data_IF_317849241078
#
_entry.id   IF_317849241078
#
_cell.length_a   1.000
_cell.length_b   1.000
_cell.length_c   1.000
_cell.angle_alpha   90.00
_cell.angle_beta   90.00
_cell.angle_gamma   90.00
#
_symmetry.space_group_name_H-M   'P 1'
#
loop_
_entity.id
_entity.type
_entity.pdbx_description
1 polymer ?
#
# COMPACT_ATOMS: atom_id res chain seq x y z
N UNK A 1 -19.35 11.73 -10.19
CA UNK A 1 -18.47 10.99 -11.66
C UNK A 1 -19.29 9.79 -11.46
N UNK A 2 -17.28 8.79 -11.44
CA UNK A 2 -17.78 7.29 -11.73
C UNK A 2 -18.27 6.61 -11.08
N UNK A 3 -18.67 7.00 -9.79
CA UNK A 3 -19.79 6.09 -8.94
C UNK A 3 -21.26 6.19 -9.55
N UNK A 4 -21.17 7.36 -10.06
CA UNK A 4 -22.79 7.76 -10.80
C UNK A 4 -22.87 7.39 -12.08
N UNK A 5 -22.24 7.42 -13.33
CA UNK A 5 -21.96 6.45 -13.75
C UNK A 5 -21.94 5.03 -14.18
N UNK A 6 -21.31 4.47 -12.85
CA UNK A 6 -21.45 3.02 -13.04
C UNK A 6 -22.99 2.78 -12.15
N UNK A 7 -23.51 3.60 -11.66
CA UNK A 7 -24.98 3.40 -10.85
C UNK A 7 -26.07 3.90 -11.77
N UNK A 8 -25.70 4.54 -13.01
CA UNK A 8 -26.67 4.80 -14.17
C UNK A 8 -26.80 3.60 -15.42
N UNK A 9 -26.98 2.57 -14.95
CA UNK A 9 -26.81 1.23 -15.11
C UNK A 9 -28.63 1.53 -16.67
N UNK A 10 -28.60 1.47 -17.47
CA UNK A 10 -29.82 1.11 -18.25
C UNK A 10 -31.22 0.41 -18.30
N UNK A 11 -31.92 1.03 -18.74
CA UNK A 11 -33.72 1.10 -18.30
C UNK A 11 -34.05 -0.28 -17.99
N UNK A 12 -33.31 -1.01 -17.72
CA UNK A 12 -33.94 -2.71 -17.11
C UNK A 12 -33.19 -3.16 -16.08
N UNK A 13 -32.29 -2.48 -15.34
CA UNK A 13 -31.72 -2.78 -13.73
C UNK A 13 -31.38 -1.90 -12.84
N UNK A 14 -31.37 -2.55 -11.93
CA UNK A 14 -32.01 -1.68 -10.74
C UNK A 14 -30.49 -0.60 -10.85
N UNK A 15 -30.91 0.65 -10.37
CA UNK A 15 -29.81 1.36 -9.86
C UNK A 15 -29.02 1.56 -8.77
N UNK A 16 -27.45 1.51 -9.36
CA UNK A 16 -26.58 1.78 -7.56
C UNK A 16 -25.22 0.76 -8.49
N UNK A 17 -24.38 0.49 -7.82
CA UNK A 17 -23.36 0.03 -7.69
C UNK A 17 -23.60 -1.24 -6.87
N UNK A 18 -22.84 -2.73 -7.48
CA UNK A 18 -23.21 -3.52 -6.77
C UNK A 18 -21.69 -4.27 -6.45
N UNK A 19 -21.54 -5.17 -5.40
CA UNK A 19 -20.60 -5.59 -4.60
C UNK A 19 -19.34 -6.67 -6.07
N UNK A 20 -20.22 -6.95 -6.92
CA UNK A 20 -19.61 -7.57 -8.71
C UNK A 20 -19.08 -6.64 -9.02
N UNK A 21 -19.86 -5.59 -9.39
CA UNK A 21 -19.52 -4.70 -10.31
C UNK A 21 -18.28 -3.60 -9.66
N UNK A 22 -17.96 -3.73 -8.43
CA UNK A 22 -17.17 -3.01 -7.53
C UNK A 22 -16.45 -3.71 -7.51
N UNK A 23 -16.05 -4.95 -7.02
CA UNK A 23 -14.86 -5.82 -7.04
C UNK A 23 -14.42 -6.19 -8.13
N UNK A 24 -14.79 -6.07 -9.64
CA UNK A 24 -14.68 -6.22 -11.39
C UNK A 24 -13.76 -5.48 -11.15
N UNK A 25 -13.99 -3.77 -10.77
CA UNK A 25 -13.34 -2.37 -10.83
C UNK A 25 -12.22 -2.32 -9.82
N UNK A 26 -12.24 -2.94 -8.83
CA UNK A 26 -11.36 -3.00 -7.94
C UNK A 26 -9.79 -3.66 -8.67
N UNK A 27 -10.26 -4.90 -9.09
CA UNK A 27 -9.32 -5.70 -9.82
C UNK A 27 -9.06 -5.37 -10.87
N UNK A 28 -9.79 -4.45 -11.78
CA UNK A 28 -8.91 -4.00 -13.40
C UNK A 28 -7.91 -2.64 -12.55
N UNK A 29 -8.41 -1.93 -11.93
CA UNK A 29 -7.36 -0.65 -11.43
C UNK A 29 -5.74 -1.53 -11.23
N UNK A 30 -5.91 -2.51 -9.89
CA UNK A 30 -4.81 -2.89 -9.68
C UNK A 30 -4.07 -3.52 -10.69
N UNK A 31 -4.90 -4.50 -11.78
CA UNK A 31 -4.25 -5.11 -12.73
C UNK A 31 -3.81 -4.08 -13.52
N UNK A 32 -3.85 -3.01 -14.02
CA UNK A 32 -3.71 -2.06 -15.49
C UNK A 32 -2.18 -1.14 -13.91
N UNK A 33 -2.43 -1.55 -13.01
CA UNK A 33 -0.87 -0.58 -12.67
C UNK A 33 0.00 -1.58 -12.18
N UNK A 34 -0.22 -2.59 -12.43
CA UNK A 34 1.16 -3.57 -12.25
C UNK A 34 1.15 -4.29 -10.99
N UNK A 35 0.41 -4.10 -9.89
CA UNK A 35 0.50 -4.71 -8.70
C UNK A 35 0.75 -6.14 -8.54
N UNK A 36 1.86 -6.58 -7.57
CA UNK A 36 1.21 -7.62 -7.45
C UNK A 36 0.61 -8.72 -6.72
N UNK A 37 -0.05 -9.79 -7.61
CA UNK A 37 -1.27 -10.52 -7.03
C UNK A 37 -1.60 -10.96 -5.84
N UNK A 38 -0.37 -11.43 -5.52
CA UNK A 38 -0.77 -11.70 -3.56
C UNK A 38 -1.11 -10.52 -2.67
N UNK A 39 -0.48 -9.23 -2.56
CA UNK A 39 -0.73 -7.67 -2.55
C UNK A 39 -2.49 -7.14 -2.87
N UNK A 40 -2.45 -7.75 -3.76
CA UNK A 40 -3.97 -7.09 -4.28
C UNK A 40 -4.72 -8.04 -4.17
N UNK A 41 -5.11 -9.36 -3.68
CA UNK A 41 -5.81 -10.90 -3.20
C UNK A 41 -5.58 -9.87 -1.87
N UNK A 42 -4.56 -9.51 -1.14
CA UNK A 42 -4.57 -9.50 0.18
C UNK A 42 -5.61 -7.53 0.58
N UNK A 43 -5.62 -7.29 -0.37
CA UNK A 43 -6.09 -5.79 -0.23
C UNK A 43 -7.68 -5.97 -0.35
N UNK A 44 -8.00 -6.79 -1.72
CA UNK A 44 -9.35 -7.55 -1.76
C UNK A 44 -10.20 -7.97 -1.12
N UNK A 45 -9.68 -8.92 0.07
CA UNK A 45 -9.78 -9.44 0.66
C UNK A 45 -10.38 -8.22 2.04
N UNK A 46 -9.77 -7.92 2.25
CA UNK A 46 -10.19 -6.57 3.57
C UNK A 46 -11.79 -5.60 2.88
N UNK A 47 -11.56 -5.12 1.44
CA UNK A 47 -11.93 -4.34 1.28
C UNK A 47 -13.22 -4.66 0.13
N UNK A 48 -13.80 -6.23 -0.39
CA UNK A 48 -14.34 -6.64 -0.97
C UNK A 48 -15.94 -6.90 -0.06
N UNK A 49 -16.89 -6.53 -1.36
CA UNK A 49 -18.14 -6.43 -0.94
C UNK A 49 -18.87 -7.40 -1.39
N UNK A 50 -20.29 -8.42 -0.72
CA UNK A 50 -20.72 -9.59 -1.58
C UNK A 50 -21.20 -9.32 -3.20
N UNK A 51 -21.24 -10.01 -3.80
CA UNK A 51 -21.99 -9.52 -5.29
C UNK A 51 -23.17 -9.53 -5.27
N UNK A 52 -24.03 -9.17 -4.69
CA UNK A 52 -25.30 -8.84 -4.73
C UNK A 52 -25.55 -7.68 -3.73
N UNK A 53 -24.39 -7.39 -3.20
CA UNK A 53 -24.95 -6.41 -2.20
C UNK A 53 -25.20 -5.00 -2.85
N UNK A 54 -25.44 -4.09 -2.40
CA UNK A 54 -25.83 -2.60 -2.99
C UNK A 54 -24.36 -1.81 -2.35
N UNK A 55 -23.52 -1.43 -2.64
CA UNK A 55 -22.48 -0.95 -2.34
C UNK A 55 -22.27 0.49 -2.22
N UNK A 56 -22.05 1.43 -1.08
CA UNK A 56 -22.64 2.43 -0.85
C UNK A 56 -21.02 3.31 -1.52
N UNK A 57 -21.31 4.96 -1.45
CA UNK A 57 -20.59 5.67 -2.02
C UNK A 57 -19.13 6.01 -1.37
N UNK A 58 -19.39 5.81 -0.38
CA UNK A 58 -18.20 6.17 0.86
C UNK A 58 -17.15 4.39 0.66
N UNK A 59 -18.29 3.56 0.65
CA UNK A 59 -17.13 2.28 0.72
C UNK A 59 -17.03 1.89 -1.22
N UNK A 60 -17.21 2.17 -1.50
CA UNK A 60 -16.96 2.66 -2.99
C UNK A 60 -15.60 3.40 -2.95
N UNK A 61 -15.76 4.43 -2.95
CA UNK A 61 -14.74 5.65 -3.08
C UNK A 61 -13.85 5.33 -1.78
N UNK A 62 -13.74 4.59 -0.78
CA UNK A 62 -13.07 3.94 -0.09
C UNK A 62 -11.76 2.67 -0.31
N UNK A 63 -12.41 1.90 -1.08
CA UNK A 63 -11.82 0.92 -2.12
C UNK A 63 -10.90 1.22 -3.03
N UNK A 64 -12.11 2.42 -4.24
CA UNK A 64 -10.73 3.36 -5.52
C UNK A 64 -9.46 3.41 -4.90
N UNK A 65 -9.85 4.43 -3.72
CA UNK A 65 -8.83 5.15 -3.62
C UNK A 65 -7.47 4.22 -2.45
N UNK A 66 -7.92 2.95 -1.59
CA UNK A 66 -6.84 2.22 -1.65
C UNK A 66 -6.18 2.04 -2.50
N UNK A 67 -7.00 1.41 -3.48
CA UNK A 67 -5.79 0.64 -4.83
C UNK A 67 -5.21 1.28 -5.34
N UNK A 68 -5.90 3.11 -5.44
CA UNK A 68 -4.40 3.96 -6.19
C UNK A 68 -3.51 4.20 -5.46
N UNK A 69 -3.54 4.77 -4.02
CA UNK A 69 -3.16 4.33 -3.07
C UNK A 69 -1.81 3.13 -3.11
N UNK A 70 -2.36 2.30 -3.45
CA UNK A 70 -1.43 0.70 -2.79
C UNK A 70 -0.56 0.99 -4.29
N UNK A 71 -0.73 1.47 -5.45
CA UNK A 71 -0.20 1.32 -6.73
C UNK A 71 0.84 2.03 -6.52
N UNK A 72 0.41 3.71 -5.75
CA UNK A 72 1.35 4.75 -5.88
C UNK A 72 2.38 4.32 -4.41
N UNK A 73 2.19 3.81 -3.67
CA UNK A 73 2.91 2.56 -2.59
C UNK A 73 4.17 1.67 -3.22
N UNK A 74 3.80 1.01 -3.91
CA UNK A 74 4.42 -0.46 -4.17
C UNK A 74 5.47 0.35 -5.35
N UNK A 75 5.14 1.99 -6.18
CA UNK A 75 6.14 2.36 -6.67
C UNK A 75 6.97 3.12 -5.97
N UNK A 76 6.45 3.99 -4.88
CA UNK A 76 7.46 4.59 -4.07
C UNK A 76 8.67 3.51 -3.32
N UNK A 77 7.97 2.59 -2.86
CA UNK A 77 8.74 1.56 -2.17
C UNK A 77 9.89 0.80 -3.01
N UNK A 78 9.18 0.57 -4.90
CA UNK A 78 10.77 -0.13 -5.56
C UNK A 78 11.56 1.35 -5.74
N UNK A 79 11.10 2.35 -5.95
CA UNK A 79 12.36 3.31 -6.10
C UNK A 79 13.25 3.68 -4.91
N UNK A 80 12.63 3.19 -3.39
CA UNK A 80 13.65 3.19 -2.75
C UNK A 80 14.51 1.97 -2.39
N UNK A 81 14.36 0.79 -2.58
CA UNK A 81 15.47 -0.46 -3.47
C UNK A 81 15.80 -0.04 -4.56
N UNK A 82 15.75 0.70 -5.26
CA UNK A 82 16.78 0.72 -6.08
C UNK A 82 17.96 2.05 -5.81
N UNK A 83 17.69 2.85 -4.87
CA UNK A 83 18.35 3.68 -4.05
C UNK A 83 19.63 2.63 -3.35
N UNK A 84 18.57 1.01 -2.89
CA UNK A 84 19.39 0.34 -1.51
C UNK A 84 19.83 -0.80 -2.39
N UNK A 85 20.12 -0.99 -3.49
CA UNK A 85 20.82 -2.10 -4.06
C UNK A 85 21.79 -1.44 -4.79
N UNK A 86 21.86 -0.05 -5.20
CA UNK A 86 22.94 0.22 -5.54
C UNK A 86 23.28 0.17 -6.94
N UNK A 87 22.81 -0.70 -7.51
CA UNK A 87 22.49 -1.36 -9.08
C UNK A 87 23.13 -2.96 -9.08
N UNK A 88 23.19 -2.98 -7.80
CA UNK A 88 23.84 -4.75 -7.51
C UNK A 88 22.56 -5.89 -7.77
N UNK A 89 21.40 -5.57 -7.71
CA UNK A 89 20.38 -6.63 -6.87
C UNK A 89 19.92 -7.18 -6.27
N UNK A 90 20.46 -6.82 -5.26
CA UNK A 90 20.73 -7.52 -3.54
C UNK A 90 21.37 -6.34 -2.76
N UNK A 91 20.37 -6.13 -1.84
CA UNK A 91 20.82 -4.91 -0.66
C UNK A 91 21.13 -5.75 0.84
N UNK A 92 21.96 -5.13 1.39
CA UNK A 92 22.60 -5.16 2.91
C UNK A 92 20.74 -5.73 3.59
N UNK A 93 20.54 -6.62 4.03
CA UNK A 93 19.24 -7.14 4.70
C UNK A 93 19.27 -6.19 5.87
N UNK A 94 20.28 -5.90 6.61
CA UNK A 94 20.25 -5.14 7.96
C UNK A 94 20.13 -3.57 7.51
N UNK A 95 20.32 -3.13 6.32
CA UNK A 95 19.84 -1.93 5.97
C UNK A 95 18.24 -1.92 6.02
N UNK A 96 17.62 -2.83 4.82
CA UNK A 96 16.41 -3.13 4.28
C UNK A 96 16.15 -3.18 5.68
N UNK A 97 16.42 -4.07 6.60
CA UNK A 97 15.55 -4.23 7.73
C UNK A 97 14.88 -2.54 8.31
N UNK A 98 15.83 -1.95 8.46
CA UNK A 98 16.05 -0.56 9.29
C UNK A 98 15.14 0.20 8.09
N UNK A 99 15.19 0.43 7.27
CA UNK A 99 14.10 1.32 6.27
C UNK A 99 12.93 0.66 6.40
N UNK A 100 12.59 -0.57 6.65
CA UNK A 100 11.30 -0.97 6.79
C UNK A 100 11.01 -0.80 7.96
N UNK A 101 11.56 -0.81 9.25
CA UNK A 101 11.52 -0.26 10.57
C UNK A 101 10.84 0.93 10.64
N UNK A 102 11.97 2.02 9.65
CA UNK A 102 11.19 3.59 9.61
C UNK A 102 9.52 3.25 9.15
N UNK A 103 9.78 2.73 8.44
CA UNK A 103 8.35 2.95 7.67
C UNK A 103 7.11 2.82 8.45
N UNK A 104 7.35 1.29 9.00
CA UNK A 104 6.45 0.61 10.03
C UNK A 104 6.23 1.64 10.70
N UNK A 105 7.18 2.15 11.34
CA UNK A 105 7.23 3.33 12.64
C UNK A 105 6.37 4.80 11.96
N UNK A 106 6.91 5.08 10.96
CA UNK A 106 5.80 6.08 10.60
C UNK A 106 4.34 6.17 9.91
N UNK A 107 3.75 5.03 9.20
CA UNK A 107 2.84 4.41 9.89
C UNK A 107 2.07 4.12 10.66
N UNK A 108 2.57 3.76 11.77
CA UNK A 108 2.57 3.27 13.04
C UNK A 108 1.75 4.39 14.12
N UNK A 109 2.15 5.76 13.71
CA UNK A 109 1.22 7.04 13.93
C UNK A 109 -0.26 6.48 14.05
N UNK A 110 -1.23 5.74 14.67
CA UNK A 110 -2.40 5.37 14.55
C UNK A 110 -3.74 6.18 14.66
N UNK A 111 -3.28 7.34 14.85
CA UNK A 111 -4.46 8.73 14.79
C UNK A 111 -4.36 9.72 13.67
N UNK A 112 -3.65 9.73 12.66
CA UNK A 112 -3.60 10.29 11.68
C UNK A 112 -5.18 11.40 11.39
N UNK A 113 -6.08 11.53 12.61
CA UNK A 113 -7.08 12.52 12.79
C UNK A 113 -6.09 13.66 13.94
N UNK A 114 -5.12 13.74 14.25
CA UNK A 114 -4.20 15.32 14.08
C UNK A 114 -3.03 15.43 12.98
N UNK A 115 -3.26 16.39 12.19
CA UNK A 115 -2.26 16.94 11.33
C UNK A 115 -0.83 17.11 11.76
N UNK A 116 -0.70 16.84 12.96
CA UNK A 116 0.88 17.29 13.46
C UNK A 116 1.61 15.56 13.49
N UNK A 117 0.88 14.57 13.37
CA UNK A 117 1.49 13.02 12.78
C UNK A 117 1.86 13.32 11.83
N UNK A 118 0.99 13.74 10.67
CA UNK A 118 2.10 13.37 9.35
C UNK A 118 3.31 14.50 9.28
N UNK A 119 3.52 15.68 9.81
CA UNK A 119 4.22 16.43 9.63
C UNK A 119 5.57 15.45 10.78
N UNK A 120 5.58 14.60 11.50
CA UNK A 120 6.17 13.44 12.39
C UNK A 120 6.32 12.38 11.50
N UNK A 121 5.65 11.85 10.73
CA UNK A 121 5.41 10.64 10.08
C UNK A 121 6.17 11.07 8.07
N UNK A 122 6.45 12.72 8.30
CA UNK A 122 7.23 12.90 6.82
C UNK A 122 8.72 13.15 7.42
N UNK A 123 8.91 13.72 8.61
CA UNK A 123 10.58 14.10 9.43
C UNK A 123 10.87 12.53 9.61
N UNK A 124 10.22 11.54 9.94
CA UNK A 124 11.09 10.45 10.31
C UNK A 124 11.74 9.57 8.69
N UNK A 125 10.79 9.72 7.53
CA UNK A 125 10.68 9.56 6.52
C UNK A 125 11.71 10.21 5.95
N UNK A 126 12.06 11.63 6.47
CA UNK A 126 13.02 12.31 5.79
C UNK A 126 14.54 11.88 5.38
N UNK A 127 15.72 12.30 4.33
CA UNK A 127 16.56 11.98 4.34
C UNK A 127 17.48 12.07 5.45
N UNK A 128 17.70 12.73 6.43
CA UNK A 128 18.67 12.96 7.58
C UNK A 128 18.21 11.54 8.69
N UNK A 129 17.06 11.42 8.84
CA UNK A 129 16.10 10.29 10.15
C UNK A 129 16.66 9.07 9.19
N UNK A 130 16.40 9.01 8.08
CA UNK A 130 16.72 7.33 7.17
C UNK A 130 17.97 7.20 6.93
N UNK A 131 18.71 8.17 6.87
CA UNK A 131 20.36 8.01 6.51
C UNK A 131 20.72 7.16 7.98
N UNK A 132 20.91 8.35 9.37
CA UNK A 132 21.13 7.62 10.15
C UNK A 132 20.24 6.55 10.83
N UNK A 133 19.42 6.12 10.60
CA UNK A 133 19.33 4.63 10.64
C UNK A 133 19.81 3.41 9.31
N UNK A 134 19.87 3.80 8.41
CA UNK A 134 20.38 3.04 8.06
C UNK A 134 22.12 2.75 7.88
N UNK A 135 22.64 3.97 8.52
CA UNK A 135 24.12 3.81 8.99
C UNK A 135 24.45 3.11 10.29
N UNK A 136 23.35 3.36 10.77
CA UNK A 136 23.55 2.49 12.33
C UNK A 136 23.25 1.32 12.14
N UNK A 137 22.28 0.53 11.43
CA UNK A 137 22.20 -0.79 10.52
C UNK A 137 23.64 -1.30 9.93
N UNK A 138 24.27 -0.62 8.89
CA UNK A 138 25.27 -1.02 8.74
C UNK A 138 26.40 -1.55 10.19
N UNK A 139 26.80 -0.15 11.30
CA UNK A 139 27.77 -0.41 12.19
C UNK A 139 26.94 -1.65 13.14
N UNK A 140 25.83 -2.14 12.95
CA UNK A 140 25.54 -3.21 13.76
C UNK A 140 25.13 -4.15 13.13
N UNK A 141 25.57 -4.61 11.93
CA UNK A 141 25.47 -5.94 11.21
C UNK A 141 25.89 -6.95 11.80
N UNK A 142 25.58 -8.04 11.91
CA UNK A 142 26.00 -9.13 12.81
C UNK A 142 26.56 -10.34 11.43
N UNK A 143 26.04 -10.28 10.62
CA UNK A 143 25.63 -11.56 9.64
C UNK A 143 25.84 -10.51 7.98
N UNK A 144 26.48 -10.89 7.21
CA UNK A 144 26.55 -10.47 5.68
C UNK A 144 25.00 -11.32 5.06
N UNK A 145 23.79 -11.02 5.03
CA UNK A 145 22.75 -11.23 4.41
C UNK A 145 22.32 -10.17 4.02
N UNK A 146 21.47 -10.87 2.53
CA UNK A 146 20.93 -9.84 1.45
C UNK A 146 19.20 -10.14 1.24
N UNK A 147 19.21 -9.32 1.10
CA UNK A 147 17.41 -8.82 0.92
C UNK A 147 17.32 -8.49 -0.74
N UNK A 148 16.65 -9.61 -1.37
CA UNK A 148 16.18 -9.02 -2.82
C UNK A 148 14.81 -7.93 -2.66
N UNK A 149 14.75 -8.00 -4.49
CA UNK A 149 13.62 -6.60 -4.44
C UNK A 149 12.36 -7.10 -4.51
N UNK A 150 12.10 -8.46 -4.71
CA UNK A 150 10.92 -8.76 -4.41
C UNK A 150 10.44 -9.07 -3.21
N UNK A 151 11.30 -9.87 -2.01
CA UNK A 151 10.72 -9.79 -0.62
C UNK A 151 11.05 -8.53 0.34
N UNK A 152 11.76 -7.17 -0.14
CA UNK A 152 11.79 -5.93 0.16
C UNK A 152 10.03 -5.59 -0.32
N UNK A 153 9.72 -5.67 -1.48
CA UNK A 153 8.44 -5.17 -1.45
C UNK A 153 7.30 -5.74 -0.79
N UNK A 154 7.87 -7.53 -0.49
CA UNK A 154 6.73 -8.06 0.19
C UNK A 154 6.29 -7.79 1.29
N UNK A 155 7.50 -7.28 2.09
CA UNK A 155 7.24 -6.86 3.43
C UNK A 155 6.93 -5.37 3.50
N UNK A 156 7.27 -4.48 2.50
CA UNK A 156 6.81 -2.90 2.57
C UNK A 156 5.16 -2.90 2.58
N UNK A 157 4.80 -4.07 1.15
CA UNK A 157 3.38 -4.24 1.24
C UNK A 157 2.59 -4.55 2.20
N UNK A 158 3.17 -5.50 2.84
CA UNK A 158 2.59 -6.22 4.23
C UNK A 158 2.02 -4.71 5.27
N UNK A 159 3.49 -3.52 5.46
CA UNK A 159 2.88 -2.48 6.11
C UNK A 159 1.85 -2.02 5.83
N UNK A 160 1.69 -1.60 4.47
CA UNK A 160 0.86 -1.28 3.67
C UNK A 160 -0.38 -1.64 4.25
N UNK A 161 -1.01 -3.37 3.93
CA UNK A 161 -2.00 -3.70 4.02
C UNK A 161 -2.42 -4.18 5.48
N UNK A 162 -1.26 -3.89 6.54
CA UNK A 162 -1.99 -3.74 7.53
C UNK A 162 -2.61 -2.51 8.27
N UNK A 163 -2.30 -1.44 7.19
CA UNK A 163 -3.15 -0.50 7.30
C UNK A 163 -4.51 0.00 6.99
N UNK A 164 -4.79 -0.85 6.13
CA UNK A 164 -6.30 -0.73 5.79
C UNK A 164 -7.00 -1.69 6.22
N UNK A 165 -7.99 -0.65 7.19
CA UNK A 165 -9.26 -1.22 7.37
C UNK A 165 -10.29 -1.76 6.79
N UNK A 166 -10.91 -3.03 7.30
CA UNK A 166 -11.80 -4.22 6.05
C UNK A 166 -13.20 -2.95 6.01
N UNK A 167 -13.54 -3.48 5.38
CA UNK A 167 -14.89 -3.31 5.34
C UNK A 167 -15.90 -4.08 6.30
N UNK A 168 -16.65 -4.21 7.15
CA UNK A 168 -17.98 -4.56 7.43
C UNK A 168 -19.62 -4.99 6.89
#
# INVERSE_FOLDING_TARGET
MAYECLSARGRRKKSGVNGRLYSELLKKICQDGEAPEEVVSSLLRKIQCRDHEAVPFDVFRYGVLSCFVLLEFVAKADTLYDVLDDGSGIADESVCQAVLDTLEEALGATDFSVPIRYLEAGSKLGPDCLALAMDKALLDRKICSSMNREEFLKRATALFIAKVKPID
#
